data_IF_552564471941
#
_entry.id   IF_552564471941
#
_cell.length_a   1.000
_cell.length_b   1.000
_cell.length_c   1.000
_cell.angle_alpha   90.00
_cell.angle_beta   90.00
_cell.angle_gamma   90.00
#
_symmetry.space_group_name_H-M   'P 1'
#
loop_
_entity.id
_entity.type
_entity.pdbx_description
1 polymer ?
#
# COMPACT_ATOMS: atom_id res chain seq x y z
N UNK A 1 20.13 -10.75 -1.40
CA UNK A 1 20.50 -9.48 -2.18
C UNK A 1 20.81 -9.78 -3.58
N UNK A 2 19.80 -9.96 -4.65
CA UNK A 2 20.06 -9.74 -5.84
C UNK A 2 20.62 -8.40 -5.99
N UNK A 3 21.90 -8.92 -6.66
CA UNK A 3 23.14 -7.82 -6.92
C UNK A 3 22.71 -6.74 -8.09
N UNK A 4 21.97 -5.60 -7.51
CA UNK A 4 21.19 -4.33 -8.28
C UNK A 4 22.64 -4.12 -9.34
N UNK A 5 23.56 -4.54 -9.32
CA UNK A 5 24.65 -4.10 -10.67
C UNK A 5 24.56 -4.47 -11.88
N UNK A 6 24.00 -6.03 -12.28
CA UNK A 6 23.22 -6.12 -13.16
C UNK A 6 22.23 -5.83 -14.02
N UNK A 7 21.60 -5.69 -12.97
CA UNK A 7 20.17 -5.20 -13.61
C UNK A 7 19.90 -4.11 -13.95
N UNK A 8 20.87 -2.58 -13.04
CA UNK A 8 20.41 -1.98 -12.90
C UNK A 8 21.07 -1.06 -14.78
N UNK A 9 22.34 -1.66 -15.21
CA UNK A 9 22.52 -1.11 -16.44
C UNK A 9 21.90 -1.57 -17.65
N UNK A 10 20.67 -2.42 -17.29
CA UNK A 10 19.73 -2.94 -18.52
C UNK A 10 18.12 -2.70 -17.79
N UNK A 11 17.96 -1.96 -16.92
CA UNK A 11 16.65 -1.63 -16.34
C UNK A 11 16.19 -0.16 -16.75
N UNK A 12 14.97 0.46 -17.04
CA UNK A 12 15.14 1.32 -17.87
C UNK A 12 13.79 2.14 -16.62
N UNK A 13 13.06 1.54 -15.91
CA UNK A 13 12.57 1.89 -14.89
C UNK A 13 12.53 0.89 -13.71
N UNK A 14 12.08 1.51 -12.31
CA UNK A 14 11.75 0.89 -11.13
C UNK A 14 10.40 1.29 -10.62
N UNK A 15 9.36 0.43 -10.36
CA UNK A 15 8.30 0.72 -9.48
C UNK A 15 8.35 0.69 -7.85
N UNK A 16 8.56 1.28 -7.22
CA UNK A 16 8.42 1.65 -5.92
C UNK A 16 7.10 1.68 -5.25
N UNK A 17 6.47 1.00 -4.11
CA UNK A 17 5.37 0.89 -3.56
C UNK A 17 5.41 1.39 -2.22
N UNK A 18 5.49 2.60 -1.50
CA UNK A 18 5.18 2.98 -0.05
C UNK A 18 4.11 3.81 0.22
N UNK A 19 3.10 3.52 1.52
CA UNK A 19 3.29 2.22 2.11
C UNK A 19 2.78 1.06 1.19
N UNK A 20 3.36 0.13 1.89
CA UNK A 20 3.53 -1.42 0.46
C UNK A 20 2.54 -2.79 0.99
N UNK A 21 1.54 -2.40 0.46
CA UNK A 21 0.78 -3.78 0.25
C UNK A 21 1.76 -5.16 -0.91
N UNK A 22 1.44 -6.39 0.03
CA UNK A 22 0.98 -6.74 0.83
C UNK A 22 1.32 -6.51 2.55
N UNK A 23 2.95 -6.13 2.42
CA UNK A 23 3.74 -6.30 3.19
C UNK A 23 3.86 -5.28 4.87
N UNK A 24 2.66 -4.13 4.77
CA UNK A 24 2.60 -2.98 5.22
C UNK A 24 3.75 -2.18 5.59
N UNK A 25 4.94 -2.10 5.17
CA UNK A 25 5.76 -1.21 5.51
C UNK A 25 5.81 0.37 5.13
N UNK A 26 6.64 0.84 5.61
CA UNK A 26 6.61 2.43 4.66
C UNK A 26 8.26 2.59 4.62
N UNK A 27 8.39 3.52 4.00
CA UNK A 27 10.03 4.00 3.77
C UNK A 27 10.34 4.79 4.38
N UNK A 28 11.50 5.25 4.65
CA UNK A 28 12.31 6.17 5.77
C UNK A 28 12.76 6.80 4.92
N UNK A 29 12.75 8.23 5.07
CA UNK A 29 13.28 9.45 4.23
C UNK A 29 14.17 9.13 3.19
N UNK A 30 15.49 8.71 3.98
CA UNK A 30 17.08 8.11 3.87
C UNK A 30 16.74 7.25 2.22
N UNK A 31 15.65 6.00 2.84
CA UNK A 31 15.24 5.79 1.41
C UNK A 31 14.87 6.06 0.33
N UNK A 32 14.97 6.92 0.19
CA UNK A 32 14.11 8.37 -1.27
C UNK A 32 15.25 8.95 -1.64
N UNK A 33 16.12 9.49 -0.98
CA UNK A 33 17.49 10.05 -1.16
C UNK A 33 18.27 9.26 -2.07
N UNK A 34 18.67 8.22 -1.70
CA UNK A 34 19.30 7.03 -1.84
C UNK A 34 18.87 6.17 -3.46
N UNK A 35 17.50 6.20 -3.23
CA UNK A 35 16.48 5.74 -4.45
C UNK A 35 16.53 6.85 -5.57
N UNK A 36 16.97 8.37 -5.31
CA UNK A 36 17.12 9.08 -6.40
C UNK A 36 18.42 8.94 -6.81
N UNK A 37 19.42 9.25 -5.86
CA UNK A 37 20.94 9.00 -6.31
C UNK A 37 20.92 7.70 -7.10
N UNK A 38 20.55 6.60 -7.20
CA UNK A 38 20.53 5.54 -7.40
C UNK A 38 19.66 5.75 -8.72
N UNK A 39 18.92 6.55 -9.31
CA UNK A 39 18.01 6.84 -10.78
C UNK A 39 19.05 7.55 -11.49
N UNK A 40 19.47 8.35 -10.67
CA UNK A 40 20.09 9.62 -11.58
C UNK A 40 21.52 8.71 -12.24
N UNK A 41 22.52 7.97 -11.03
CA UNK A 41 23.24 7.38 -11.83
C UNK A 41 23.65 6.21 -12.70
N UNK A 42 22.33 6.02 -12.69
CA UNK A 42 21.95 4.66 -13.54
C UNK A 42 21.03 5.17 -15.09
N UNK A 43 20.53 6.45 -14.78
CA UNK A 43 19.56 7.10 -15.56
C UNK A 43 18.21 6.02 -15.83
N UNK A 44 17.33 5.90 -14.66
CA UNK A 44 16.39 4.85 -14.43
C UNK A 44 15.29 5.66 -13.83
N UNK A 45 14.15 5.59 -14.63
CA UNK A 45 12.93 6.40 -14.41
C UNK A 45 11.96 5.55 -12.96
N UNK A 46 11.90 6.51 -12.21
CA UNK A 46 11.12 5.71 -10.59
C UNK A 46 9.70 6.09 -11.22
N UNK A 47 9.23 5.01 -10.49
CA UNK A 47 7.72 5.80 -10.44
C UNK A 47 7.21 5.02 -8.84
N UNK A 48 7.06 5.86 -8.17
CA UNK A 48 6.39 5.54 -7.01
C UNK A 48 4.79 5.24 -6.61
N UNK A 49 4.31 3.97 -6.35
CA UNK A 49 2.89 4.26 -6.00
C UNK A 49 2.83 4.59 -4.32
N UNK A 50 2.20 5.67 -4.51
CA UNK A 50 1.77 6.50 -3.29
C UNK A 50 0.22 5.98 -2.83
N UNK A 51 -0.76 5.29 -3.07
CA UNK A 51 -2.32 4.98 -2.54
C UNK A 51 -2.27 4.76 -1.40
N UNK A 52 -1.17 4.83 -0.58
CA UNK A 52 -1.74 4.18 0.63
C UNK A 52 -1.10 5.57 1.65
N UNK A 53 -0.81 6.65 1.20
CA UNK A 53 0.19 8.04 1.84
C UNK A 53 -0.81 8.28 3.43
N UNK A 54 -2.05 8.22 3.22
CA UNK A 54 -2.97 8.44 3.87
C UNK A 54 -2.93 7.82 5.30
N UNK A 55 -2.47 6.58 4.90
CA UNK A 55 -3.32 5.87 5.87
C UNK A 55 -2.19 5.06 6.77
N UNK A 56 -1.35 5.51 8.03
CA UNK A 56 0.12 5.35 8.28
C UNK A 56 -0.10 5.47 10.11
N UNK A 57 0.87 4.66 10.59
CA UNK A 57 -0.19 4.90 11.87
C UNK A 57 0.94 5.25 13.01
N UNK A 58 0.50 5.23 14.36
CA UNK A 58 1.80 5.52 15.35
C UNK A 58 2.27 6.82 15.36
N UNK A 59 1.30 7.98 14.90
CA UNK A 59 1.48 9.48 14.76
C UNK A 59 2.54 9.48 13.68
N UNK A 60 2.59 8.62 12.69
CA UNK A 60 3.83 8.72 11.34
C UNK A 60 3.06 9.73 10.23
N UNK A 61 3.64 10.63 9.67
CA UNK A 61 3.35 11.04 8.62
C UNK A 61 3.30 10.27 7.51
N UNK A 62 2.51 10.50 6.22
CA UNK A 62 3.11 9.65 5.08
C UNK A 62 4.00 10.08 4.39
N UNK A 63 5.06 9.91 3.90
CA UNK A 63 6.28 10.22 2.66
C UNK A 63 5.44 10.40 1.84
N UNK A 64 6.24 11.11 0.63
CA UNK A 64 6.37 11.58 -0.90
C UNK A 64 7.35 11.61 -1.30
N UNK A 65 7.80 10.61 -2.41
CA UNK A 65 8.84 10.79 -3.18
C UNK A 65 8.95 12.18 -4.37
N UNK A 66 7.76 12.22 -4.14
CA UNK A 66 8.62 14.06 -4.86
C UNK A 66 8.81 15.21 -3.81
N UNK A 67 8.69 15.30 -2.39
CA UNK A 67 9.65 15.62 -1.27
C UNK A 67 10.92 15.70 -1.17
N UNK A 68 11.49 14.87 -1.89
CA UNK A 68 12.88 15.19 -1.87
C UNK A 68 13.30 15.52 -2.96
N UNK A 69 14.95 16.06 -2.75
CA UNK A 69 15.38 16.48 -3.92
C UNK A 69 15.99 16.09 -5.06
N UNK A 70 15.74 16.79 -5.79
CA UNK A 70 16.17 16.00 -7.40
C UNK A 70 14.58 15.10 -7.98
N UNK A 71 14.40 14.51 -7.06
CA UNK A 71 12.83 13.67 -7.34
C UNK A 71 12.00 13.78 -8.65
N UNK A 72 12.05 15.12 -9.19
CA UNK A 72 11.12 15.70 -10.52
C UNK A 72 11.86 15.46 -11.46
N UNK A 73 13.16 15.38 -11.06
CA UNK A 73 13.98 14.94 -12.20
C UNK A 73 14.08 13.69 -12.79
N UNK A 74 13.82 12.62 -12.03
CA UNK A 74 13.93 11.50 -12.23
C UNK A 74 12.48 10.63 -12.27
N UNK A 75 11.28 11.07 -11.74
CA UNK A 75 10.55 9.69 -11.20
C UNK A 75 9.09 10.54 -11.47
N UNK A 76 8.32 9.89 -11.20
CA UNK A 76 6.56 10.37 -10.67
C UNK A 76 6.23 9.49 -9.58
N UNK A 77 4.97 9.78 -9.32
CA UNK A 77 4.50 9.47 -7.76
C UNK A 77 2.88 9.59 -8.15
N UNK A 78 2.14 8.26 -7.96
CA UNK A 78 0.86 7.87 -8.53
C UNK A 78 -0.22 8.17 -6.85
N UNK A 79 -0.60 9.25 -6.88
CA UNK A 79 -1.60 9.23 -5.67
C UNK A 79 -2.87 8.73 -5.93
N UNK A 80 -3.87 8.56 -5.15
CA UNK A 80 -5.22 7.91 -5.26
C UNK A 80 -6.01 8.41 -4.03
N UNK A 81 -7.25 8.53 -4.76
CA UNK A 81 -8.54 8.84 -3.82
C UNK A 81 -9.29 7.93 -3.40
N UNK A 82 -9.09 6.80 -3.28
CA UNK A 82 -9.38 5.59 -2.94
C UNK A 82 -9.37 4.71 -1.95
N UNK A 83 -8.48 5.70 -1.25
CA UNK A 83 -7.92 5.08 0.18
C UNK A 83 -8.01 6.83 1.50
N UNK A 84 -7.53 7.19 0.69
CA UNK A 84 -7.36 8.69 1.21
C UNK A 84 -9.25 9.23 1.96
N UNK A 85 -10.42 9.19 0.72
CA UNK A 85 -11.40 9.32 1.28
C UNK A 85 -12.44 8.34 0.54
N UNK A 86 -12.10 7.08 1.00
CA UNK A 86 -12.65 5.33 0.64
C UNK A 86 -13.72 6.39 -0.66
N UNK A 87 -12.98 6.31 -1.70
CA UNK A 87 -14.00 6.75 -3.00
C UNK A 87 -12.75 5.30 -3.67
N UNK A 88 -12.61 4.18 -3.60
CA UNK A 88 -12.27 3.05 -3.92
C UNK A 88 -13.47 2.81 -5.50
N UNK A 89 -14.94 3.00 -5.20
CA UNK A 89 -15.73 3.11 -7.10
C UNK A 89 -15.52 3.99 -7.71
N UNK A 90 -15.19 5.29 -7.34
CA UNK A 90 -14.39 6.37 -8.38
C UNK A 90 -13.76 5.85 -9.20
N UNK A 91 -12.66 5.12 -9.21
CA UNK A 91 -11.60 4.81 -9.94
C UNK A 91 -10.77 5.91 -10.41
N UNK A 92 -10.88 6.85 -9.55
CA UNK A 92 -9.93 8.00 -9.57
C UNK A 92 -8.65 7.91 -8.98
N UNK A 93 -7.97 8.06 -9.53
CA UNK A 93 -5.65 8.55 -9.25
C UNK A 93 -5.72 9.63 -9.94
N UNK A 94 -4.36 9.96 -9.85
CA UNK A 94 -3.62 10.98 -10.65
C UNK A 94 -2.40 11.12 -10.14
N UNK A 95 -1.45 11.18 -11.46
CA UNK A 95 0.23 11.01 -11.76
C UNK A 95 0.39 12.71 -11.37
N UNK A 96 1.26 12.86 -10.91
CA UNK A 96 2.03 13.81 -10.50
C UNK A 96 4.18 13.70 -10.68
N UNK A 97 4.62 14.55 -11.06
CA UNK A 97 6.09 14.46 -10.68
C UNK A 97 6.80 14.89 -12.34
N UNK A 98 7.66 14.16 -13.11
CA UNK A 98 8.78 14.76 -13.70
C UNK A 98 7.82 15.42 -14.96
N UNK A 99 8.04 16.62 -15.75
CA UNK A 99 7.27 17.43 -16.63
C UNK A 99 6.76 16.20 -18.30
N UNK A 100 8.33 15.58 -18.27
CA UNK A 100 7.99 14.73 -19.71
C UNK A 100 7.43 13.46 -19.56
N UNK A 101 7.83 12.83 -18.65
CA UNK A 101 6.91 11.52 -18.31
C UNK A 101 5.92 11.93 -17.98
N UNK A 102 4.79 12.56 -17.51
CA UNK A 102 3.36 13.11 -17.09
C UNK A 102 3.06 13.37 -18.63
N UNK A 103 4.12 14.08 -19.60
CA UNK A 103 3.66 14.30 -20.82
C UNK A 103 3.33 13.22 -22.01
N UNK A 104 4.57 12.73 -21.92
CA UNK A 104 3.91 11.15 -22.65
C UNK A 104 3.34 10.26 -22.13
N UNK A 105 2.95 9.92 -20.96
CA UNK A 105 1.74 9.16 -20.11
C UNK A 105 0.51 9.56 -20.78
N UNK A 106 0.28 11.41 -20.90
CA UNK A 106 -1.27 11.86 -21.23
C UNK A 106 -1.12 11.22 -22.70
N UNK A 107 0.03 11.39 -23.28
CA UNK A 107 -0.39 10.93 -24.77
C UNK A 107 -0.55 9.87 -25.05
N UNK A 108 0.20 8.83 -24.20
CA UNK A 108 -0.17 7.62 -23.92
C UNK A 108 -1.56 6.82 -23.88
N UNK A 109 -2.33 7.44 -22.78
CA UNK A 109 -3.70 7.45 -22.26
C UNK A 109 -4.46 7.92 -23.23
N UNK A 110 -4.12 9.01 -23.77
CA UNK A 110 -5.20 9.55 -24.73
C UNK A 110 -5.26 8.66 -25.94
N UNK A 111 -5.00 7.29 -26.00
CA UNK A 111 -5.12 6.66 -27.07
C UNK A 111 -6.00 5.65 -26.28
N UNK A 112 -6.07 5.48 -24.96
CA UNK A 112 -6.78 3.97 -24.55
C UNK A 112 -8.32 4.43 -24.40
N UNK A 113 -8.37 5.64 -23.23
CA UNK A 113 -9.63 6.35 -23.25
C UNK A 113 -9.73 7.39 -23.75
N UNK A 114 -11.49 8.13 -23.52
CA UNK A 114 -11.27 9.83 -23.72
C UNK A 114 -11.30 9.99 -22.15
N UNK A 115 -10.67 9.83 -21.35
CA UNK A 115 -10.99 10.10 -19.40
C UNK A 115 -11.62 9.89 -19.03
N UNK A 116 -11.33 10.74 -17.50
CA UNK A 116 -11.80 10.20 -16.57
C UNK A 116 -12.92 11.39 -16.37
N UNK A 117 -14.54 10.26 -15.97
CA UNK A 117 -15.54 11.13 -16.07
C UNK A 117 -16.08 12.36 -15.43
N UNK A 118 -16.25 13.31 -15.87
CA UNK A 118 -16.43 14.76 -15.30
C UNK A 118 -16.97 15.08 -13.55
N UNK A 119 -17.94 14.13 -13.82
CA UNK A 119 -18.63 13.91 -12.63
C UNK A 119 -17.69 13.16 -11.16
N UNK A 120 -16.91 12.67 -11.45
CA UNK A 120 -15.22 11.90 -10.49
C UNK A 120 -14.37 12.81 -10.68
N UNK A 121 -14.23 13.75 -11.62
CA UNK A 121 -13.66 15.07 -11.58
C UNK A 121 -13.91 16.14 -10.25
N UNK A 122 -15.25 16.49 -10.32
CA UNK A 122 -15.86 17.20 -9.56
C UNK A 122 -15.61 16.56 -7.93
N UNK A 123 -16.23 15.37 -8.08
CA UNK A 123 -16.32 14.47 -6.15
C UNK A 123 -14.78 14.66 -5.86
N UNK A 124 -13.67 14.73 -7.07
CA UNK A 124 -12.32 14.57 -6.57
C UNK A 124 -11.79 16.19 -6.05
N UNK A 125 -12.52 17.15 -6.63
CA UNK A 125 -12.01 18.67 -6.29
C UNK A 125 -13.23 18.78 -5.25
N UNK A 126 -14.22 18.51 -4.76
CA UNK A 126 -14.72 18.25 -3.93
C UNK A 126 -14.19 17.61 -2.38
N UNK A 127 -13.34 16.71 -2.89
CA UNK A 127 -13.01 15.54 -1.63
C UNK A 127 -11.15 16.61 -1.76
N UNK A 128 -11.15 17.24 -2.50
CA UNK A 128 -9.73 17.45 -2.18
C UNK A 128 -9.42 19.14 -1.94
N UNK A 129 -10.61 19.81 -1.77
CA UNK A 129 -10.98 21.03 -1.42
C UNK A 129 -11.85 21.58 0.02
N UNK A 130 -12.41 20.42 0.63
CA UNK A 130 -13.29 20.24 1.53
C UNK A 130 -12.49 19.84 2.92
N UNK A 131 -13.15 19.52 3.82
CA UNK A 131 -12.59 19.54 5.20
C UNK A 131 -11.94 18.39 4.99
N UNK A 132 -10.95 18.45 6.01
CA UNK A 132 -9.46 16.82 5.84
C UNK A 132 -9.65 16.40 7.52
N UNK A 133 -10.86 17.01 8.38
CA UNK A 133 -10.88 16.27 9.58
C UNK A 133 -11.15 14.93 9.07
N UNK A 134 -12.31 14.17 8.34
CA UNK A 134 -12.67 12.58 8.24
C UNK A 134 -11.38 11.99 7.52
N UNK A 135 -10.06 12.62 7.07
CA UNK A 135 -8.97 11.20 6.59
C UNK A 135 -8.58 11.11 8.31
N UNK A 136 -8.37 12.12 8.94
CA UNK A 136 -7.64 11.86 10.35
C UNK A 136 -8.49 10.72 11.18
N UNK A 137 -9.74 11.13 11.03
CA UNK A 137 -10.59 10.32 11.83
C UNK A 137 -10.50 8.45 11.08
N UNK A 138 -10.49 8.60 9.72
CA UNK A 138 -10.62 7.44 9.01
C UNK A 138 -9.34 6.90 9.56
N UNK A 139 -8.42 7.61 10.05
CA UNK A 139 -6.78 6.92 9.98
C UNK A 139 -6.59 6.43 10.95
N UNK A 140 -7.43 7.30 12.45
CA UNK A 140 -7.44 6.66 13.66
C UNK A 140 -8.05 5.23 13.50
N UNK A 141 -9.37 5.33 12.72
CA UNK A 141 -10.20 3.72 13.22
C UNK A 141 -9.38 3.17 12.53
N UNK A 142 -8.64 2.86 10.81
CA UNK A 142 -7.82 1.71 10.89
C UNK A 142 -6.86 1.91 11.99
N UNK A 143 -6.15 2.28 12.33
CA UNK A 143 -5.51 2.23 13.43
C UNK A 143 -5.73 1.44 14.63
N UNK A 144 -7.07 1.68 14.98
CA UNK A 144 -7.69 0.43 15.89
C UNK A 144 -8.17 -0.84 15.25
N UNK A 145 -8.48 -0.68 13.99
CA UNK A 145 -8.45 -1.89 13.72
C UNK A 145 -7.21 -3.07 13.61
N UNK A 146 -6.12 -2.16 13.26
CA UNK A 146 -5.11 -2.75 13.10
C UNK A 146 -4.46 -3.22 14.46
N UNK A 147 -5.23 -2.76 15.56
CA UNK A 147 -4.50 -2.73 16.69
C UNK A 147 -5.24 -4.19 17.32
N UNK A 148 -6.33 -4.07 16.93
CA UNK A 148 -7.26 -5.35 17.24
C UNK A 148 -7.46 -6.07 16.73
N UNK A 149 -7.18 -6.46 15.24
CA UNK A 149 -6.64 -7.38 14.52
C UNK A 149 -5.32 -8.40 14.58
N UNK A 150 -4.14 -7.62 15.19
CA UNK A 150 -2.97 -7.67 15.53
C UNK A 150 -3.29 -8.28 17.12
N UNK A 151 -3.74 -8.08 17.84
CA UNK A 151 -3.93 -8.40 18.95
C UNK A 151 -4.58 -10.19 19.14
N UNK A 152 -5.81 -9.81 17.84
CA UNK A 152 -6.69 -11.14 17.99
C UNK A 152 -5.76 -12.27 17.30
N UNK A 153 -4.88 -11.91 16.20
CA UNK A 153 -4.40 -13.14 14.95
C UNK A 153 -2.92 -13.71 15.95
N UNK A 154 -2.71 -13.03 17.22
CA UNK A 154 -1.22 -13.41 17.99
C UNK A 154 -1.98 -14.68 18.72
N UNK A 155 -3.46 -14.10 19.89
CA UNK A 155 -3.83 -15.76 20.02
C UNK A 155 -3.90 -16.89 19.51
N UNK A 156 -3.81 -17.01 18.09
CA UNK A 156 -4.14 -17.99 17.06
C UNK A 156 -2.42 -18.41 16.76
N UNK A 157 -1.59 -17.38 17.49
CA UNK A 157 -0.01 -18.26 16.97
C UNK A 157 0.33 -17.66 15.72
N UNK A 158 -0.33 -16.60 15.25
CA UNK A 158 0.26 -15.98 13.65
C UNK A 158 1.46 -15.04 14.40
N UNK A 159 2.11 -14.57 13.72
CA UNK A 159 3.60 -13.85 13.53
C UNK A 159 3.43 -12.50 12.94
N UNK A 160 3.03 -11.44 13.14
CA UNK A 160 2.68 -10.16 12.59
C UNK A 160 3.71 -9.25 12.58
N UNK A 161 3.58 -9.01 11.15
CA UNK A 161 4.77 -7.94 10.75
C UNK A 161 4.69 -7.03 11.90
N UNK A 162 5.86 -6.16 11.18
CA UNK A 162 5.60 -4.39 11.98
C UNK A 162 4.26 -3.78 10.97
N UNK A 163 3.49 -3.29 11.37
CA UNK A 163 2.52 -2.96 10.64
C UNK A 163 2.36 -1.38 10.47
N UNK A 164 3.06 -1.22 9.70
CA UNK A 164 3.20 0.68 9.79
C UNK A 164 2.24 1.59 9.14
N UNK A 165 1.62 0.71 7.80
CA UNK A 165 0.66 1.44 7.24
C UNK A 165 0.04 0.47 6.46
N UNK A 166 -0.83 1.00 5.37
CA UNK A 166 -1.93 0.42 4.51
C UNK A 166 -3.37 -0.18 5.25
N UNK A 167 -4.28 -0.57 4.83
CA UNK A 167 -5.32 -1.25 5.06
C UNK A 167 -5.02 -2.66 4.92
N UNK A 168 -4.14 -2.78 5.35
CA UNK A 168 -3.78 -4.48 5.52
C UNK A 168 -3.09 -4.65 6.93
N UNK A 169 -2.75 -6.62 7.33
CA UNK A 169 -2.02 -7.17 7.87
C UNK A 169 -1.26 -8.10 7.66
N UNK A 170 -0.18 -7.95 7.53
CA UNK A 170 0.72 -9.23 6.68
C UNK A 170 1.24 -10.18 8.13
N UNK A 171 1.26 -11.38 7.91
CA UNK A 171 1.48 -12.25 9.25
C UNK A 171 2.08 -13.69 9.11
N UNK A 172 3.48 -13.79 9.34
CA UNK A 172 3.79 -15.17 9.47
C UNK A 172 2.62 -16.32 9.92
N UNK A 173 2.09 -17.30 9.45
CA UNK A 173 1.52 -18.43 9.94
C UNK A 173 2.12 -19.34 10.90
N UNK A 174 1.71 -19.91 11.28
CA UNK A 174 2.24 -20.08 13.09
C UNK A 174 3.22 -21.71 12.63
N UNK A 175 4.35 -22.28 13.25
CA UNK A 175 4.84 -23.14 13.37
C UNK A 175 4.43 -24.10 12.90
N UNK A 176 4.77 -25.00 11.98
CA UNK A 176 4.44 -26.21 11.33
C UNK A 176 3.86 -26.39 10.29
N UNK A 177 3.09 -25.58 9.48
CA UNK A 177 2.68 -25.20 8.56
C UNK A 177 3.69 -24.83 7.49
N UNK A 178 3.37 -25.44 6.46
CA UNK A 178 4.57 -25.12 5.24
C UNK A 178 3.39 -24.31 4.11
N UNK A 179 2.37 -24.81 4.07
CA UNK A 179 1.50 -24.07 3.01
C UNK A 179 0.31 -22.93 3.58
N UNK A 180 0.31 -21.55 2.98
CA UNK A 180 -1.02 -20.93 3.60
C UNK A 180 -1.90 -20.88 3.27
N UNK A 181 -2.18 -21.41 1.72
CA UNK A 181 -3.49 -21.94 0.93
C UNK A 181 -4.01 -22.62 2.65
N UNK A 182 -3.57 -24.16 2.33
CA UNK A 182 -4.01 -25.29 3.34
C UNK A 182 -4.26 -24.66 4.98
N UNK A 183 -3.51 -23.68 5.66
CA UNK A 183 -3.50 -22.39 6.54
C UNK A 183 -4.82 -21.85 6.47
N UNK A 184 -5.06 -21.19 5.41
CA UNK A 184 -6.07 -19.92 5.55
C UNK A 184 -7.67 -20.88 5.11
N UNK A 185 -7.62 -22.16 4.59
CA UNK A 185 -8.18 -23.17 4.76
C UNK A 185 -9.32 -23.66 6.04
N UNK A 186 -7.85 -24.03 6.83
CA UNK A 186 -8.14 -24.63 7.65
C UNK A 186 -8.70 -23.74 8.89
N UNK A 187 -8.16 -21.96 8.65
CA UNK A 187 -8.37 -20.93 9.64
C UNK A 187 -9.50 -20.74 9.50
N UNK A 188 -9.89 -20.39 8.29
CA UNK A 188 -11.82 -20.23 7.64
C UNK A 188 -12.78 -21.87 8.42
N UNK A 189 -12.04 -22.64 8.21
CA UNK A 189 -13.34 -23.58 8.67
C UNK A 189 -12.87 -23.39 10.27
N UNK A 190 -12.32 -23.69 10.89
CA UNK A 190 -12.28 -23.29 12.63
C UNK A 190 -12.72 -22.01 13.06
N UNK A 191 -12.70 -21.37 12.22
CA UNK A 191 -13.16 -19.61 12.58
C UNK A 191 -14.02 -18.95 12.58
N UNK A 192 -13.94 -19.29 11.29
CA UNK A 192 -15.41 -18.31 10.09
C UNK A 192 -14.46 -17.82 9.77
N UNK A 193 -13.23 -17.20 9.68
CA UNK A 193 -11.98 -15.68 9.60
C UNK A 193 -11.22 -16.09 8.05
N UNK A 194 -12.17 -15.32 6.98
CA UNK A 194 -11.05 -15.51 6.47
C UNK A 194 -9.74 -14.06 5.96
N UNK A 195 -8.94 -14.78 4.93
CA UNK A 195 -7.61 -14.12 4.84
C UNK A 195 -7.26 -14.65 3.40
N UNK A 196 -6.22 -13.56 2.92
CA UNK A 196 -5.48 -13.73 1.81
C UNK A 196 -3.82 -14.74 1.63
N UNK A 197 -4.10 -15.59 1.46
CA UNK A 197 -2.81 -16.79 1.32
C UNK A 197 -1.76 -15.87 0.71
N UNK A 198 -0.72 -16.53 1.04
CA UNK A 198 0.46 -15.44 1.01
C UNK A 198 1.34 -15.45 -0.46
N UNK A 199 1.25 -17.26 -0.58
CA UNK A 199 1.45 -17.54 -1.99
C UNK A 199 0.51 -16.99 -3.10
N UNK A 200 -0.66 -16.03 -3.02
CA UNK A 200 -1.28 -15.61 -4.07
C UNK A 200 -0.44 -14.11 -3.96
N UNK A 201 0.72 -13.77 -3.80
CA UNK A 201 1.22 -12.34 -4.17
C UNK A 201 3.02 -13.00 -4.54
N UNK A 202 2.66 -14.54 -4.80
CA UNK A 202 3.95 -14.84 -5.53
C UNK A 202 5.01 -15.49 -4.74
N UNK A 203 6.13 -16.23 -4.92
CA UNK A 203 6.48 -17.35 -4.52
C UNK A 203 7.15 -16.99 -2.79
N UNK A 204 7.84 -16.01 -3.08
CA UNK A 204 8.37 -15.24 -1.77
C UNK A 204 7.34 -14.72 -0.49
N UNK A 205 6.01 -14.94 -1.10
CA UNK A 205 4.66 -14.72 0.09
C UNK A 205 4.37 -16.02 0.62
N UNK A 206 5.06 -17.17 -0.04
CA UNK A 206 4.75 -18.77 1.25
C UNK A 206 5.20 -18.27 2.51
N UNK A 207 4.31 -18.92 3.49
CA UNK A 207 4.32 -19.29 4.68
C UNK A 207 3.91 -18.22 5.69
N UNK A 208 3.32 -17.46 4.54
CA UNK A 208 2.40 -15.55 5.28
C UNK A 208 1.06 -15.65 5.14
N UNK A 209 0.41 -14.83 5.34
CA UNK A 209 -1.31 -14.65 4.91
C UNK A 209 -1.29 -12.88 5.61
N UNK A 210 -1.98 -12.48 4.21
CA UNK A 210 -2.93 -11.02 4.66
C UNK A 210 -4.25 -10.72 4.83
N UNK A 211 -4.32 -10.05 5.92
CA UNK A 211 -5.69 -9.73 6.43
C UNK A 211 -5.94 -8.33 6.30
N UNK A 212 -7.21 -7.89 6.02
CA UNK A 212 -8.12 -6.77 5.70
C UNK A 212 -8.76 -6.05 6.83
N UNK A 213 -8.86 -4.85 7.00
CA UNK A 213 -8.59 -4.28 8.18
C UNK A 213 -10.51 -3.49 7.65
N UNK A 214 -11.40 -4.62 6.85
CA UNK A 214 -12.82 -3.66 6.39
C UNK A 214 -13.59 -3.95 7.85
N UNK A 215 -13.55 -4.56 8.86
CA UNK A 215 -14.63 -4.55 9.94
C UNK A 215 -14.38 -3.58 10.57
N UNK A 216 -15.16 -2.64 11.58
CA UNK A 216 -15.16 -1.82 12.74
C UNK A 216 -14.29 -2.59 14.07
N UNK A 217 -13.45 -1.60 14.78
CA UNK A 217 -12.42 -2.10 15.37
C UNK A 217 -13.58 -3.07 16.78
N UNK A 218 -14.23 -2.98 16.52
CA UNK A 218 -14.82 -3.46 18.07
C UNK A 218 -15.98 -5.15 17.49
N UNK A 219 -16.33 -5.35 16.50
CA UNK A 219 -16.47 -6.11 15.32
C UNK A 219 -15.09 -7.32 15.35
N UNK A 220 -13.95 -6.37 14.96
CA UNK A 220 -12.31 -7.34 15.48
C UNK A 220 -12.26 -7.85 16.59
N UNK A 221 -12.42 -7.16 17.24
CA UNK A 221 -12.61 -7.22 19.19
C UNK A 221 -13.14 -8.71 19.77
N UNK A 222 -14.67 -8.14 18.86
CA UNK A 222 -15.63 -9.39 20.09
C UNK A 222 -15.60 -10.74 18.93
N UNK A 223 -15.23 -10.82 17.63
CA UNK A 223 -14.44 -12.17 16.95
C UNK A 223 -13.53 -13.03 17.72
N UNK A 224 -12.63 -12.51 17.99
CA UNK A 224 -11.26 -13.07 18.72
C UNK A 224 -11.44 -12.92 20.14
N UNK A 225 -12.43 -12.11 20.78
CA UNK A 225 -12.98 -12.81 21.86
C UNK A 225 -13.45 -14.32 22.10
N UNK A 226 -14.27 -14.36 20.98
CA UNK A 226 -15.07 -15.52 21.12
C UNK A 226 -13.89 -17.22 20.54
N UNK A 227 -13.12 -16.93 20.27
CA UNK A 227 -12.23 -17.70 19.63
C UNK A 227 -11.23 -18.50 20.83
#
# INVERSE_FOLDING_TARGET
PYTTLFRSKKAKMMVVSYPLNPVCATAPDEFYDKLIAFAKKYNIIIIHDNAYSEIIYDGQIGGSFLSHEGAMEVGVEFNSLSKTYNLTGLRLSFLIGNREIVSKFKTVRSQFDYGTSFIYQKAAVAALNGPQGYVADNRAEYELRRNALVAGIKKLGLKPADVKGTMFVWAAIPDGYTNSADYVMELLNKTGVLCTPGSSFGSLGEGHVRFALVLPHEEIDNIFSNL
#
